data_IF_599024356093
#
_entry.id   IF_599024356093
#
_cell.length_a   1.000
_cell.length_b   1.000
_cell.length_c   1.000
_cell.angle_alpha   90.00
_cell.angle_beta   90.00
_cell.angle_gamma   90.00
#
_symmetry.space_group_name_H-M   'P 1'
#
loop_
_entity.id
_entity.type
_entity.pdbx_description
1 polymer ?
#
# COMPACT_ATOMS: atom_id res chain seq x y z
N UNK A 1 -42.08 13.03 -21.07
CA UNK A 1 -40.42 12.94 -20.55
C UNK A 1 -39.98 12.68 -19.55
N UNK A 2 -39.37 11.13 -19.61
CA UNK A 2 -38.91 10.37 -18.93
C UNK A 2 -37.57 10.87 -18.13
N UNK A 3 -36.83 11.74 -16.84
CA UNK A 3 -35.98 11.82 -16.72
C UNK A 3 -34.97 10.88 -16.17
N UNK A 4 -33.73 11.18 -17.24
CA UNK A 4 -32.16 10.28 -17.12
C UNK A 4 -32.05 10.80 -15.26
N UNK A 5 -32.27 9.61 -14.26
CA UNK A 5 -31.89 9.41 -13.29
C UNK A 5 -30.67 8.83 -13.42
N UNK A 6 -28.93 9.82 -13.41
CA UNK A 6 -27.79 9.57 -13.25
C UNK A 6 -27.75 9.16 -11.81
N UNK A 7 -27.94 8.01 -11.57
CA UNK A 7 -26.89 7.18 -10.52
C UNK A 7 -25.88 8.24 -10.65
N UNK A 8 -25.43 8.07 -9.20
CA UNK A 8 -24.04 9.25 -8.88
C UNK A 8 -23.20 7.49 -8.89
N UNK A 9 -22.33 7.63 -9.73
CA UNK A 9 -20.87 6.75 -9.79
C UNK A 9 -20.58 7.02 -7.91
N UNK A 10 -20.89 5.47 -7.53
CA UNK A 10 -20.52 5.28 -6.26
C UNK A 10 -18.69 5.35 -6.75
N UNK A 11 -18.08 5.74 -6.20
CA UNK A 11 -16.67 5.69 -5.91
C UNK A 11 -16.21 4.23 -6.07
N UNK A 12 -15.69 3.71 -7.18
CA UNK A 12 -14.88 2.84 -7.01
C UNK A 12 -13.77 2.01 -6.23
N UNK A 13 -13.71 1.76 -4.98
CA UNK A 13 -12.95 1.27 -4.20
C UNK A 13 -12.27 0.51 -5.18
N UNK A 14 -11.10 0.87 -5.80
CA UNK A 14 -9.88 -0.31 -6.41
C UNK A 14 -9.34 -0.62 -4.87
N UNK A 15 -9.42 -2.27 -4.88
CA UNK A 15 -8.63 -2.84 -3.98
C UNK A 15 -7.04 -3.91 -4.99
N UNK A 16 -6.28 -3.68 -4.30
CA UNK A 16 -4.81 -4.52 -5.09
C UNK A 16 -4.19 -5.30 -3.98
N UNK A 17 -3.67 -6.47 -3.30
CA UNK A 17 -3.43 -7.18 -2.79
C UNK A 17 -2.01 -8.16 -3.73
N UNK A 18 -0.89 -7.86 -2.79
CA UNK A 18 0.72 -8.55 -3.24
C UNK A 18 0.83 -9.33 -1.90
N UNK A 19 1.48 -10.69 -2.55
CA UNK A 19 2.07 -11.15 -0.76
C UNK A 19 3.61 -11.29 -1.58
N UNK A 20 4.79 -10.14 -0.25
CA UNK A 20 5.80 -9.92 -0.63
C UNK A 20 6.58 -10.95 0.28
N UNK A 21 7.45 -11.30 -0.46
CA UNK A 21 8.69 -12.75 0.37
C UNK A 21 10.15 -12.12 0.16
N UNK A 22 10.65 -12.26 1.41
CA UNK A 22 11.63 -11.64 1.30
C UNK A 22 12.26 -10.15 2.11
N UNK A 23 10.68 -9.63 2.49
CA UNK A 23 11.03 -7.98 3.26
C UNK A 23 10.85 -7.36 1.86
N UNK A 24 10.64 -5.88 2.40
CA UNK A 24 11.02 -5.04 1.96
C UNK A 24 11.25 -3.52 2.66
N UNK A 25 11.58 -2.35 1.83
CA UNK A 25 11.59 -1.17 2.53
C UNK A 25 10.44 0.09 1.77
N UNK A 26 10.17 0.74 3.11
CA UNK A 26 9.45 2.12 3.04
C UNK A 26 9.79 3.08 3.00
N UNK A 27 9.66 4.27 2.21
CA UNK A 27 11.00 5.36 2.09
C UNK A 27 9.69 6.52 1.85
N UNK A 28 9.76 7.40 2.40
CA UNK A 28 9.18 8.75 2.82
C UNK A 28 9.74 9.73 1.64
N UNK A 29 9.18 10.12 1.22
CA UNK A 29 9.41 11.01 -0.21
C UNK A 29 8.40 12.30 0.46
N UNK A 30 8.93 13.46 -0.34
CA UNK A 30 7.87 14.55 -0.44
C UNK A 30 6.55 14.54 -1.12
N UNK A 31 6.44 13.32 -1.55
CA UNK A 31 4.85 12.92 -2.38
C UNK A 31 4.24 12.20 -1.75
N UNK A 32 4.57 11.46 -0.09
CA UNK A 32 4.09 10.31 0.40
C UNK A 32 5.14 9.36 1.18
N UNK A 33 4.97 7.96 0.36
CA UNK A 33 5.53 7.06 0.72
C UNK A 33 5.59 6.11 -0.47
N UNK A 34 7.22 5.59 -0.79
CA UNK A 34 7.52 4.31 -1.93
C UNK A 34 7.67 2.67 -1.42
N UNK A 35 6.95 2.39 -1.40
CA UNK A 35 7.48 0.56 -1.36
C UNK A 35 7.74 0.07 -2.20
N UNK A 36 9.32 -0.43 -2.21
CA UNK A 36 9.92 -1.30 -2.93
C UNK A 36 10.30 -2.72 -2.19
N UNK A 37 10.16 -3.53 -3.02
CA UNK A 37 10.32 -4.99 -2.55
C UNK A 37 10.74 -5.59 -3.89
N UNK A 38 11.97 -7.03 -4.29
CA UNK A 38 11.99 -7.99 -4.64
C UNK A 38 11.22 -8.96 -4.84
N UNK A 39 10.12 -9.32 -5.88
CA UNK A 39 9.79 -10.48 -5.70
C UNK A 39 8.02 -10.65 -6.67
N UNK A 40 8.38 -10.99 -8.32
CA UNK A 40 9.72 -11.65 -8.69
C UNK A 40 10.30 -10.70 -9.44
N UNK A 41 10.06 -9.69 -9.36
CA UNK A 41 10.74 -8.57 -10.07
C UNK A 41 11.26 -7.42 -9.40
N UNK A 42 11.89 -6.36 -9.35
CA UNK A 42 12.21 -5.28 -8.28
C UNK A 42 10.77 -4.30 -8.71
N UNK A 43 9.39 -4.01 -7.63
CA UNK A 43 8.75 -3.49 -7.88
C UNK A 43 8.66 -1.65 -7.12
N UNK A 44 8.03 -1.40 -7.41
CA UNK A 44 7.93 -0.07 -6.37
C UNK A 44 6.16 0.61 -6.72
N UNK A 45 5.39 0.64 -5.65
CA UNK A 45 4.72 1.50 -5.21
C UNK A 45 4.22 2.69 -4.32
N UNK A 46 3.81 3.99 -5.11
CA UNK A 46 4.28 5.39 -4.17
C UNK A 46 2.40 4.59 -4.14
N UNK A 47 2.65 5.48 -2.19
CA UNK A 47 1.13 6.09 -1.09
C UNK A 47 1.19 7.06 -1.55
N UNK A 48 -0.44 8.17 -0.88
CA UNK A 48 0.03 9.21 -0.59
C UNK A 48 0.05 8.83 1.31
N UNK A 49 -0.36 8.28 1.56
CA UNK A 49 -0.36 8.33 3.41
C UNK A 49 0.81 7.22 3.81
N UNK A 50 0.94 7.43 5.37
CA UNK A 50 1.99 6.46 5.94
C UNK A 50 1.60 4.67 5.86
N UNK A 51 2.00 3.61 5.15
CA UNK A 51 1.64 2.49 5.66
C UNK A 51 1.19 2.15 6.89
N UNK A 52 -0.17 1.56 6.87
CA UNK A 52 -0.34 0.49 8.56
C UNK A 52 -0.11 -0.52 8.24
N UNK A 53 1.15 -0.31 9.28
CA UNK A 53 1.77 -1.88 9.21
C UNK A 53 1.25 -2.48 11.20
N UNK A 54 1.17 -3.62 10.80
CA UNK A 54 0.42 -4.00 11.67
C UNK A 54 1.94 -4.67 13.24
N UNK A 55 1.65 -4.58 14.24
CA UNK A 55 2.17 -5.01 15.08
C UNK A 55 2.99 -6.35 15.08
N UNK A 56 2.46 -7.19 14.33
CA UNK A 56 3.44 -8.37 14.68
C UNK A 56 4.57 -8.56 13.12
N UNK A 57 4.19 -7.40 12.18
CA UNK A 57 5.34 -7.46 11.32
C UNK A 57 6.82 -6.54 11.99
N UNK A 58 7.01 -7.45 11.40
CA UNK A 58 9.07 -6.84 12.15
C UNK A 58 9.43 -6.01 11.51
N UNK A 59 9.60 -4.67 12.16
CA UNK A 59 10.05 -3.17 11.30
C UNK A 59 11.99 -3.05 12.18
N UNK A 60 12.59 -2.18 11.06
CA UNK A 60 13.25 -1.42 11.81
C UNK A 60 13.29 0.08 10.99
N UNK A 61 13.12 1.04 11.40
CA UNK A 61 13.16 2.80 11.24
C UNK A 61 14.48 3.34 11.37
N UNK A 62 15.09 4.38 10.14
CA UNK A 62 15.80 4.25 9.65
C UNK A 62 15.78 5.89 9.21
N UNK A 63 15.81 6.96 10.29
CA UNK A 63 15.48 7.95 9.22
C UNK A 63 14.13 8.00 8.82
N UNK A 64 13.55 8.36 7.36
CA UNK A 64 12.92 8.74 6.53
C UNK A 64 12.68 7.34 5.81
N UNK A 65 13.44 6.25 6.25
CA UNK A 65 13.03 4.66 5.94
C UNK A 65 12.50 3.98 7.00
N UNK A 66 11.87 2.81 6.41
CA UNK A 66 11.41 1.56 7.16
C UNK A 66 11.41 0.58 6.30
N UNK A 67 12.39 -0.37 7.31
CA UNK A 67 12.62 -1.91 6.54
C UNK A 67 11.85 -2.84 7.33
N UNK A 68 10.96 -3.75 6.09
CA UNK A 68 10.15 -4.77 6.99
C UNK A 68 11.11 -5.90 6.72
N UNK A 69 11.30 -6.24 8.13
CA UNK A 69 12.29 -7.51 7.88
C UNK A 69 11.60 -8.63 8.10
N UNK A 70 10.21 -9.33 7.87
CA UNK A 70 9.11 -10.25 8.26
C UNK A 70 9.52 -10.98 6.88
N UNK A 71 9.48 -12.28 6.91
CA UNK A 71 10.00 -13.19 5.46
C UNK A 71 8.92 -13.27 4.59
N UNK A 72 7.64 -13.04 5.04
CA UNK A 72 6.88 -13.31 4.15
C UNK A 72 5.09 -12.35 4.86
N UNK A 73 4.67 -11.33 3.83
CA UNK A 73 4.07 -10.52 4.24
C UNK A 73 2.76 -10.50 3.42
N UNK A 74 1.72 -9.34 3.65
CA UNK A 74 0.70 -8.93 2.61
C UNK A 74 0.49 -7.67 2.55
N UNK A 75 0.91 -7.01 1.49
CA UNK A 75 0.73 -5.92 0.94
C UNK A 75 -0.76 -5.89 0.31
N UNK A 76 -1.58 -4.68 1.23
CA UNK A 76 -2.81 -4.33 0.96
C UNK A 76 -2.82 -2.99 0.06
N UNK A 77 -3.23 -2.86 -1.35
CA UNK A 77 -2.85 -1.55 -1.41
C UNK A 77 -4.74 -0.93 -1.78
N UNK A 78 -5.24 0.29 -1.31
CA UNK A 78 -6.66 0.73 -1.34
C UNK A 78 -6.75 2.18 -2.06
N UNK A 79 -7.32 2.08 -3.00
CA UNK A 79 -7.52 3.54 -3.71
C UNK A 79 -8.58 4.01 -3.23
N UNK A 80 -8.94 5.06 -2.81
CA UNK A 80 -10.44 5.60 -2.80
C UNK A 80 -10.37 7.30 -2.97
N UNK A 81 -11.40 7.16 -4.16
CA UNK A 81 -11.51 8.68 -4.54
C UNK A 81 -10.48 9.37 -5.17
N UNK A 82 -9.17 9.39 -4.57
CA UNK A 82 -8.19 10.18 -5.22
C UNK A 82 -6.99 9.90 -4.14
N UNK A 83 -7.12 8.98 -3.29
CA UNK A 83 -6.41 8.29 -1.76
C UNK A 83 -5.79 6.74 -2.05
N UNK A 84 -4.43 7.25 -2.22
CA UNK A 84 -3.62 5.42 -2.08
C UNK A 84 -3.22 5.56 -0.87
N UNK A 85 -4.03 4.04 -0.11
CA UNK A 85 -3.49 3.61 1.37
C UNK A 85 -2.97 2.15 1.14
N UNK A 86 -2.17 2.07 2.11
CA UNK A 86 -1.48 0.53 1.98
C UNK A 86 -1.45 0.62 3.85
N UNK A 87 -1.54 -1.02 3.63
CA UNK A 87 -2.06 -2.03 4.97
C UNK A 87 -1.26 -3.24 4.17
N UNK A 88 0.12 -3.45 5.84
CA UNK A 88 0.87 -4.33 5.50
C UNK A 88 0.83 -5.26 7.31
N UNK A 89 0.49 -6.80 6.42
CA UNK A 89 0.60 -7.83 7.28
C UNK A 89 1.17 -8.62 7.41
N UNK A 90 1.18 -9.53 7.99
CA UNK A 90 1.74 -10.99 7.90
C UNK A 90 1.34 -11.75 7.77
N UNK A 91 1.50 -13.30 6.62
CA UNK A 91 0.71 -14.11 6.10
C UNK A 91 0.50 -15.36 7.27
#
# INVERSE_FOLDING_TARGET
>A
MRLFGKKKKEPQVQEHSYEIFGGFTITKTDRGYEITWRSPNLTTITVDSEPVIEENVQTKREGNQIQVLSPECRLKIITKEETTEAHIAII
#
